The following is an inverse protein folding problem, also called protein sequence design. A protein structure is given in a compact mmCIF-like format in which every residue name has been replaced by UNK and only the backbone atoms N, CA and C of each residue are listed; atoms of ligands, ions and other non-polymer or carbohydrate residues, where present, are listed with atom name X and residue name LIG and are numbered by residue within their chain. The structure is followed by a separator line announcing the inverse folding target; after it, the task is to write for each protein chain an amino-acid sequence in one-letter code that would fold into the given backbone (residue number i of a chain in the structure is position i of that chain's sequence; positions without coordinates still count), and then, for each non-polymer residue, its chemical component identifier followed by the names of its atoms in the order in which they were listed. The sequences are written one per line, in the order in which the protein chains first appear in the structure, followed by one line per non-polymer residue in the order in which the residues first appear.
data_IF_670179318143
#
_entry.id   IF_670179318143
#
_cell.length_a   1.000
_cell.length_b   1.000
_cell.length_c   1.000
_cell.angle_alpha   90.00
_cell.angle_beta   90.00
_cell.angle_gamma   90.00
#
_symmetry.space_group_name_H-M   'P 1'
#
loop_
_entity.id
_entity.type
_entity.pdbx_description
1 polymer ?
#
# COMPACT_ATOMS: atom_id res chain seq x y z
N UNK A 1 -2.67 -22.08 -6.04
CA UNK A 1 -3.13 -20.66 -5.64
C UNK A 1 -2.42 -19.80 -6.80
N UNK A 2 -3.54 -18.80 -7.11
CA UNK A 2 -3.33 -17.71 -8.15
C UNK A 2 -3.41 -16.54 -7.81
N UNK A 3 -3.17 -15.90 -7.23
CA UNK A 3 -3.98 -14.31 -6.78
C UNK A 3 -3.28 -13.45 -7.82
N UNK A 4 -3.74 -12.02 -7.89
CA UNK A 4 -3.38 -10.58 -8.72
C UNK A 4 -3.71 -9.50 -7.78
N UNK A 5 -2.60 -8.67 -7.87
CA UNK A 5 -2.48 -7.32 -7.30
C UNK A 5 -2.31 -6.80 -8.22
N UNK A 6 -3.13 -5.53 -8.46
CA UNK A 6 -2.89 -4.19 -9.29
C UNK A 6 -3.56 -2.69 -8.81
N UNK A 7 -2.21 -2.15 -8.87
CA UNK A 7 -2.25 -0.78 -8.20
C UNK A 7 -2.28 0.41 -9.40
N UNK A 8 -2.84 1.34 -9.36
CA UNK A 8 -3.19 2.50 -10.12
C UNK A 8 -2.98 3.71 -9.41
N UNK A 9 -1.83 4.31 -9.70
CA UNK A 9 -1.84 5.69 -9.26
C UNK A 9 -1.83 6.43 -10.26
N UNK A 10 -1.77 7.97 -9.77
CA UNK A 10 -1.66 9.46 -10.30
C UNK A 10 -1.12 10.43 -9.64
N UNK A 11 0.16 10.72 -9.61
CA UNK A 11 1.01 11.79 -9.23
C UNK A 11 1.71 12.64 -9.87
N UNK A 12 1.15 13.79 -9.07
CA UNK A 12 2.03 14.63 -9.32
C UNK A 12 3.26 15.43 -8.67
N UNK A 13 3.89 16.00 -9.64
CA UNK A 13 5.35 16.62 -9.13
C UNK A 13 5.76 18.12 -8.90
N UNK A 14 6.07 18.22 -8.33
CA UNK A 14 6.71 19.93 -8.41
C UNK A 14 7.90 19.80 -7.23
N UNK A 15 8.84 21.00 -8.12
CA UNK A 15 10.36 21.34 -7.66
C UNK A 15 10.08 22.35 -6.83
N UNK A 16 10.07 22.84 -5.39
CA UNK A 16 10.29 23.36 -4.82
C UNK A 16 11.48 24.66 -4.79
N UNK A 17 12.90 23.93 -5.21
CA UNK A 17 13.93 24.38 -5.24
C UNK A 17 14.50 23.46 -6.32
N UNK A 18 15.79 23.82 -6.42
CA UNK A 18 16.46 22.75 -7.54
C UNK A 18 17.35 21.40 -6.97
N UNK A 19 17.05 21.34 -5.98
CA UNK A 19 17.66 20.07 -4.67
C UNK A 19 16.63 19.22 -3.86
N UNK A 20 15.21 19.84 -4.15
CA UNK A 20 13.69 19.66 -3.67
C UNK A 20 12.75 19.11 -4.68
N UNK A 21 12.34 18.62 -4.75
CA UNK A 21 10.84 17.95 -5.21
C UNK A 21 10.39 17.61 -4.21
N UNK A 22 8.84 17.29 -4.52
CA UNK A 22 7.34 17.48 -3.89
C UNK A 22 7.03 16.38 -4.59
N UNK A 23 6.33 15.38 -4.39
CA UNK A 23 4.94 14.60 -4.94
C UNK A 23 3.79 14.49 -3.92
N UNK A 24 2.98 13.87 -4.76
CA UNK A 24 1.62 13.25 -4.19
C UNK A 24 0.57 12.97 -5.03
N UNK A 25 -0.14 12.27 -4.52
CA UNK A 25 -1.73 11.92 -5.43
C UNK A 25 -2.05 10.38 -5.01
N UNK A 26 -3.48 10.98 -5.94
CA UNK A 26 -4.31 9.46 -5.53
C UNK A 26 -4.00 8.06 -6.15
N UNK A 27 -4.38 6.77 -5.26
CA UNK A 27 -4.55 5.58 -5.73
C UNK A 27 -5.00 4.44 -5.10
N UNK A 28 -5.19 3.33 -6.00
CA UNK A 28 -6.37 2.29 -5.86
C UNK A 28 -5.64 1.43 -5.81
N UNK A 29 -6.05 0.26 -5.17
CA UNK A 29 -5.52 -1.26 -4.93
C UNK A 29 -6.96 -1.74 -5.43
N UNK A 30 -6.35 -3.49 -6.35
CA UNK A 30 -7.42 -3.90 -6.71
C UNK A 30 -6.80 -5.57 -6.26
N UNK A 31 -7.80 -6.47 -6.49
CA UNK A 31 -7.39 -7.55 -5.91
C UNK A 31 -8.25 -8.41 -6.46
N UNK A 32 -7.99 -10.29 -6.30
CA UNK A 32 -8.49 -11.09 -7.28
C UNK A 32 -9.20 -11.95 -5.96
N UNK A 33 -10.61 -12.63 -5.92
CA UNK A 33 -10.95 -13.38 -5.00
C UNK A 33 -10.00 -14.36 -4.34
N UNK A 34 -9.24 -14.58 -5.20
CA UNK A 34 -7.84 -15.68 -4.35
C UNK A 34 -7.00 -14.98 -3.79
N UNK A 35 -6.27 -13.64 -4.15
CA UNK A 35 -5.82 -13.26 -3.02
C UNK A 35 -6.55 -12.64 -1.88
N UNK A 36 -7.72 -12.12 -2.00
CA UNK A 36 -8.43 -11.81 -0.53
C UNK A 36 -9.01 -13.16 -0.09
N UNK A 37 -8.67 -14.23 -0.39
CA UNK A 37 -9.09 -15.60 -0.02
C UNK A 37 -7.64 -16.32 0.84
N UNK A 38 -6.80 -15.88 0.13
CA UNK A 38 -5.89 -16.06 1.14
C UNK A 38 -5.46 -15.27 2.32
N UNK A 39 -5.12 -14.16 2.27
CA UNK A 39 -4.56 -13.15 3.41
C UNK A 39 -5.76 -12.53 4.00
N UNK A 40 -7.35 -12.76 3.91
CA UNK A 40 -8.38 -12.25 4.37
C UNK A 40 -9.65 -13.33 4.11
N UNK A 41 -9.64 -13.99 3.74
CA UNK A 41 -10.61 -15.35 4.06
C UNK A 41 -10.59 -16.10 5.28
N UNK A 42 -11.34 -16.85 5.67
CA UNK A 42 -11.44 -17.09 7.02
C UNK A 42 -12.19 -19.11 6.64
N UNK A 43 -11.38 -19.84 6.98
CA UNK A 43 -12.09 -21.59 6.19
C UNK A 43 -12.58 -21.81 7.26
N UNK A 44 -12.77 -22.89 7.30
CA UNK A 44 -13.83 -24.09 8.00
C UNK A 44 -12.85 -24.58 9.35
N UNK A 45 -11.73 -24.60 9.48
CA UNK A 45 -10.88 -25.06 10.05
C UNK A 45 -10.51 -23.53 10.98
N UNK A 46 -10.28 -22.89 10.10
CA UNK A 46 -9.64 -21.51 11.12
C UNK A 46 -10.76 -21.16 11.40
N UNK A 47 -12.22 -21.00 11.29
CA UNK A 47 -13.04 -20.66 11.99
C UNK A 47 -13.55 -20.97 13.47
N UNK A 48 -13.37 -22.12 13.32
CA UNK A 48 -13.55 -23.13 14.60
C UNK A 48 -12.08 -22.63 15.78
N UNK A 49 -10.88 -22.51 14.92
CA UNK A 49 -9.98 -22.49 16.07
C UNK A 49 -9.62 -21.20 16.79
N UNK A 50 -9.78 -20.47 15.57
CA UNK A 50 -9.89 -18.47 16.18
C UNK A 50 -11.13 -17.91 16.49
N UNK A 51 -12.31 -18.62 16.46
CA UNK A 51 -13.81 -17.98 16.96
C UNK A 51 -14.35 -16.88 15.79
N UNK A 52 -13.83 -16.99 14.69
CA UNK A 52 -13.94 -15.72 13.63
C UNK A 52 -15.40 -16.45 12.52
N UNK A 53 -16.09 -15.84 12.59
CA UNK A 53 -17.17 -16.13 11.41
C UNK A 53 -16.53 -16.58 10.13
N UNK A 54 -16.83 -17.33 9.23
CA UNK A 54 -16.69 -17.80 7.97
C UNK A 54 -16.36 -16.94 6.93
N UNK A 55 -15.83 -16.29 6.28
CA UNK A 55 -15.71 -15.24 5.18
C UNK A 55 -14.83 -15.21 3.87
N UNK A 56 -15.57 -15.85 2.85
CA UNK A 56 -15.42 -15.51 1.21
C UNK A 56 -15.44 -14.60 0.82
N UNK A 57 -13.78 -14.14 0.40
CA UNK A 57 -14.29 -12.79 -0.36
C UNK A 57 -14.26 -12.68 -1.67
N UNK A 58 -14.93 -12.25 -2.71
CA UNK A 58 -14.96 -11.92 -4.11
C UNK A 58 -13.81 -11.22 -4.38
N UNK A 59 -13.80 -10.89 -5.50
CA UNK A 59 -12.33 -10.18 -6.41
C UNK A 59 -13.14 -8.71 -6.63
N UNK A 60 -11.98 -7.68 -6.39
CA UNK A 60 -12.44 -6.40 -6.12
C UNK A 60 -11.74 -4.90 -5.69
N UNK A 61 -12.24 -4.08 -5.63
CA UNK A 61 -11.03 -2.83 -4.81
C UNK A 61 -10.63 -3.36 -3.30
N UNK A 62 -9.28 -3.68 -3.63
CA UNK A 62 -8.92 -3.89 -2.13
C UNK A 62 -8.62 -2.33 -1.20
N UNK A 63 -8.46 -1.39 -1.87
CA UNK A 63 -8.20 -0.07 -1.09
C UNK A 63 -8.10 1.04 -2.03
N UNK A 64 -8.37 2.47 -1.29
CA UNK A 64 -8.11 3.24 -1.98
C UNK A 64 -7.68 4.66 -1.63
N UNK A 65 -6.59 5.72 -1.73
CA UNK A 65 -6.44 6.35 -0.86
C UNK A 65 -5.45 7.19 -1.87
N UNK A 66 -4.52 8.11 -0.92
CA UNK A 66 -3.36 8.97 -1.42
C UNK A 66 -2.17 8.64 -0.95
N UNK A 67 -1.10 9.56 -1.40
CA UNK A 67 0.09 9.17 -1.03
C UNK A 67 1.18 10.63 -1.19
N UNK A 68 2.31 10.77 -0.67
CA UNK A 68 2.94 12.15 -1.36
C UNK A 68 4.54 11.77 -0.68
N UNK A 69 5.54 12.48 -1.06
CA UNK A 69 6.71 12.43 -0.56
C UNK A 69 7.48 13.37 -0.81
N UNK A 70 8.40 14.04 -0.18
CA UNK A 70 9.76 14.70 0.00
C UNK A 70 10.67 13.98 -0.69
N UNK A 71 11.49 14.39 -1.51
CA UNK A 71 12.86 14.05 -2.00
C UNK A 71 13.70 15.05 -2.34
N UNK A 72 14.92 15.14 -1.20
CA UNK A 72 15.94 16.03 -1.49
C UNK A 72 16.99 15.35 -1.73
N UNK A 73 18.13 16.19 -3.08
CA UNK A 73 19.42 15.94 -3.27
C UNK A 73 20.01 16.31 -2.09
N UNK A 74 20.65 15.38 -1.75
CA UNK A 74 21.96 15.45 -0.67
C UNK A 74 23.06 15.72 -1.00
N UNK A 75 23.73 15.22 -1.83
CA UNK A 75 24.59 15.86 -2.54
C UNK A 75 24.45 14.97 -4.00
N UNK A 76 25.63 15.30 -4.95
CA UNK A 76 25.69 14.39 -6.10
C UNK A 76 24.95 13.13 -6.71
N UNK A 77 25.28 12.31 -6.00
CA UNK A 77 25.43 11.17 -5.62
C UNK A 77 24.46 10.90 -4.81
N UNK A 78 23.58 11.25 -3.96
CA UNK A 78 23.11 10.71 -3.21
C UNK A 78 22.02 11.19 -2.58
N UNK A 79 20.36 11.08 -2.60
CA UNK A 79 19.43 11.48 -2.71
C UNK A 79 18.33 10.65 -1.33
N UNK A 80 17.95 11.93 -0.33
CA UNK A 80 17.09 10.91 0.62
C UNK A 80 15.79 11.46 -0.09
N UNK A 81 14.78 10.84 0.70
CA UNK A 81 13.12 10.75 0.57
C UNK A 81 12.41 10.57 2.50
N UNK A 82 11.20 11.36 2.31
CA UNK A 82 10.42 10.83 3.12
C UNK A 82 9.12 11.09 2.33
N UNK A 83 8.16 9.52 3.10
CA UNK A 83 7.32 9.83 2.40
C UNK A 83 5.87 9.19 3.16
N UNK A 84 4.92 9.49 2.86
CA UNK A 84 3.89 8.67 3.70
C UNK A 84 2.30 8.85 2.92
N UNK A 85 1.77 7.48 3.45
CA UNK A 85 0.63 7.03 2.30
C UNK A 85 -0.22 6.66 3.23
N UNK A 86 -1.60 7.52 3.30
CA UNK A 86 -3.01 6.82 3.34
C UNK A 86 -3.65 5.79 2.27
N UNK A 87 -4.42 4.78 3.28
CA UNK A 87 -5.13 3.89 2.30
C UNK A 87 -6.49 3.52 3.19
N UNK A 88 -7.60 3.22 2.90
CA UNK A 88 -8.42 2.98 3.24
C UNK A 88 -9.05 1.51 2.68
N UNK A 89 -8.83 0.47 3.40
CA UNK A 89 -9.31 -0.89 2.85
C UNK A 89 -10.84 -0.47 2.52
N UNK A 90 -11.25 -1.47 1.14
CA UNK A 90 -12.74 -1.08 0.17
C UNK A 90 -12.70 -3.09 0.33
N UNK A 91 -14.02 -2.86 0.11
CA UNK A 91 -14.92 -4.32 -0.70
C UNK A 91 -14.79 -4.99 0.46
N UNK A 92 -14.24 -6.53 -0.33
CA UNK A 92 -13.80 -7.58 0.56
C UNK A 92 -12.78 -7.44 1.59
N UNK A 93 -11.70 -6.80 1.85
CA UNK A 93 -10.98 -6.66 2.61
C UNK A 93 -11.65 -5.82 4.00
N UNK A 94 -12.35 -4.80 3.70
CA UNK A 94 -13.02 -3.76 4.65
C UNK A 94 -13.92 -4.66 5.42
N UNK A 95 -14.95 -6.16 4.96
CA UNK A 95 -15.53 -6.53 5.34
C UNK A 95 -15.13 -7.78 6.03
N UNK A 96 -13.95 -8.31 6.06
CA UNK A 96 -13.13 -9.70 6.86
C UNK A 96 -13.46 -9.29 8.31
N UNK A 97 -13.54 -10.33 9.17
CA UNK A 97 -13.38 -10.08 10.84
C UNK A 97 -12.39 -10.05 11.26
N UNK A 98 -10.95 -10.16 10.20
CA UNK A 98 -9.77 -9.83 10.78
C UNK A 98 -10.26 -7.93 11.23
N UNK A 99 -10.19 -7.21 9.73
CA UNK A 99 -10.20 -6.11 9.49
C UNK A 99 -11.37 -5.54 10.77
N UNK A 100 -12.48 -6.03 10.52
CA UNK A 100 -13.75 -5.60 11.54
C UNK A 100 -13.13 -5.79 13.46
N UNK A 101 -12.69 -6.96 13.40
CA UNK A 101 -12.81 -7.06 14.85
C UNK A 101 -11.67 -6.82 15.82
N UNK A 102 -10.37 -7.28 14.88
CA UNK A 102 -8.63 -6.91 15.34
C UNK A 102 -8.04 -5.95 14.69
N UNK A 103 -8.72 -5.25 13.04
CA UNK A 103 -7.85 -4.15 12.55
C UNK A 103 -8.49 -2.67 12.21
N UNK A 104 -7.81 -2.05 11.38
CA UNK A 104 -8.56 -0.89 10.84
C UNK A 104 -8.69 -1.03 9.66
N UNK A 105 -9.66 -0.14 8.80
CA UNK A 105 -10.06 -0.02 7.68
C UNK A 105 -9.28 0.46 7.45
N UNK A 106 -8.71 2.03 7.85
CA UNK A 106 -7.74 2.83 7.54
C UNK A 106 -6.42 2.74 7.92
N UNK A 107 -5.51 2.76 6.81
CA UNK A 107 -4.29 2.39 7.06
C UNK A 107 -3.42 3.65 6.66
N UNK A 108 -2.37 3.54 7.67
CA UNK A 108 -1.18 4.68 7.56
C UNK A 108 0.23 3.86 7.38
N UNK A 109 0.82 4.94 6.21
CA UNK A 109 2.19 4.28 6.19
C UNK A 109 2.93 5.59 6.05
N UNK A 110 4.52 5.61 6.99
CA UNK A 110 5.38 6.60 6.82
C UNK A 110 6.38 6.09 6.90
N UNK A 111 7.70 6.60 6.40
CA UNK A 111 8.77 6.04 5.87
C UNK A 111 9.81 6.56 5.08
N UNK A 112 10.93 6.60 4.96
CA UNK A 112 12.07 7.81 5.00
C UNK A 112 13.21 6.39 4.41
N UNK A 113 13.74 7.11 2.91
CA UNK A 113 14.61 6.03 2.34
C UNK A 113 16.06 7.36 1.94
N UNK A 114 16.94 6.39 1.26
CA UNK A 114 18.19 6.66 0.32
C UNK A 114 18.91 5.98 -0.57
N UNK A 115 18.88 7.07 -1.51
CA UNK A 115 19.42 6.27 -3.18
C UNK A 115 21.18 6.82 -3.01
N UNK A 116 21.68 5.82 -3.68
CA UNK A 116 22.93 6.25 -3.82
C UNK A 116 23.24 6.14 -5.08
N UNK A 117 24.04 7.06 -5.83
CA UNK A 117 24.22 6.54 -7.62
C UNK A 117 25.85 6.16 -7.82
N UNK A 118 26.15 4.97 -7.94
CA UNK A 118 27.68 4.77 -8.19
C UNK A 118 27.79 4.92 -9.75
N UNK A 119 28.79 6.17 -9.85
CA UNK A 119 29.43 6.62 -10.75
C UNK A 119 30.62 5.72 -11.06
N UNK A 120 30.56 4.77 -12.61
CA UNK A 120 31.82 4.24 -12.61
C UNK A 120 32.55 4.60 -13.91
N UNK A 121 33.28 5.87 -13.30
CA UNK A 121 34.20 5.92 -14.77
C UNK A 121 35.50 4.71 -15.10
N UNK A 122 35.71 4.47 -15.96
CA UNK A 122 36.89 3.39 -16.82
C UNK A 122 37.76 4.26 -17.19
#
# INVERSE_FOLDING_TARGET
HSGFVADIAADAFYDVTPDVRISGGPRVSFASSDYFDAYYGVNAEEAVASGLSRYRPGGGVKSAGFGGAVTWKVTEPMTASLFGEYSRLMGPAADSSLVKERGSRDQFMIGVSTTYRFDFSM
#
